data_IF_372897331002
#
_entry.id   IF_372897331002
#
_cell.length_a   1.000
_cell.length_b   1.000
_cell.length_c   1.000
_cell.angle_alpha   90.00
_cell.angle_beta   90.00
_cell.angle_gamma   90.00
#
_symmetry.space_group_name_H-M   'P 1'
#
loop_
_entity.id
_entity.type
_entity.pdbx_description
1 polymer ?
#
# COMPACT_ATOMS: atom_id res chain seq x y z
N UNK A 1 2.33 8.44 -4.60
CA UNK A 1 1.77 9.90 -3.98
C UNK A 1 2.42 10.45 -2.87
N UNK A 2 1.12 11.00 -2.26
CA UNK A 2 1.53 11.57 -1.47
C UNK A 2 0.89 12.52 0.27
N UNK A 3 0.30 11.47 0.97
CA UNK A 3 -0.15 11.83 1.96
C UNK A 3 -0.06 13.18 2.94
N UNK A 4 -0.41 14.07 2.98
CA UNK A 4 -0.35 15.34 3.77
C UNK A 4 -1.26 15.62 5.23
N UNK A 5 -0.60 16.35 6.35
CA UNK A 5 -1.81 16.44 7.44
C UNK A 5 -0.72 17.77 8.11
N UNK A 6 -1.19 19.03 7.80
CA UNK A 6 -0.12 19.82 8.44
C UNK A 6 1.13 19.75 8.46
N UNK A 7 1.75 19.59 9.55
CA UNK A 7 3.29 19.34 9.57
C UNK A 7 3.77 17.98 9.48
N UNK A 8 2.76 17.16 8.85
CA UNK A 8 2.74 15.69 8.92
C UNK A 8 3.13 15.27 7.18
N UNK A 9 4.00 14.51 7.03
CA UNK A 9 4.16 14.07 5.96
C UNK A 9 4.57 12.37 4.76
N UNK A 10 3.96 11.73 4.45
CA UNK A 10 4.33 10.11 4.20
C UNK A 10 4.08 10.12 2.58
N UNK A 11 5.27 9.73 2.06
CA UNK A 11 5.54 9.56 0.34
C UNK A 11 5.25 7.97 0.06
N UNK A 12 3.94 7.54 -0.69
CA UNK A 12 3.38 6.29 -0.73
C UNK A 12 3.50 5.73 -2.05
N UNK A 13 4.69 4.86 -2.74
CA UNK A 13 4.47 4.26 -3.87
C UNK A 13 3.47 3.04 -4.21
N UNK A 14 2.35 2.99 -4.93
CA UNK A 14 1.27 2.23 -5.15
C UNK A 14 1.51 1.68 -6.82
N UNK A 15 1.88 0.44 -6.37
CA UNK A 15 2.49 -0.21 -7.90
C UNK A 15 3.35 0.54 -8.57
N UNK A 16 4.40 1.47 -8.27
CA UNK A 16 5.17 1.91 -8.87
C UNK A 16 6.32 1.85 -9.08
N UNK A 17 6.82 2.71 -10.18
CA UNK A 17 8.29 2.12 -11.05
C UNK A 17 9.25 2.13 -9.83
N UNK A 18 10.41 1.56 -10.77
CA UNK A 18 11.76 1.53 -9.60
C UNK A 18 12.00 3.10 -8.81
N UNK A 19 11.54 3.82 -9.72
CA UNK A 19 11.93 5.81 -8.85
C UNK A 19 10.96 5.84 -8.31
N UNK A 20 9.88 5.73 -8.27
CA UNK A 20 8.94 6.12 -7.55
C UNK A 20 8.81 5.19 -6.28
N UNK A 21 9.34 3.83 -5.85
CA UNK A 21 9.36 2.82 -5.26
C UNK A 21 10.92 3.72 -4.13
N UNK A 22 11.39 3.76 -5.19
CA UNK A 22 13.16 4.17 -4.36
C UNK A 22 12.76 5.89 -3.68
N UNK A 23 12.03 6.40 -3.50
CA UNK A 23 11.79 8.08 -3.34
C UNK A 23 10.46 7.44 -2.37
N UNK A 24 9.74 6.57 -2.07
CA UNK A 24 8.55 6.43 -1.38
C UNK A 24 9.01 5.93 -0.51
N UNK A 25 8.63 6.20 1.04
CA UNK A 25 8.72 5.86 2.41
C UNK A 25 7.89 4.47 2.78
N UNK A 26 6.68 4.20 1.78
CA UNK A 26 5.72 2.72 1.90
C UNK A 26 5.51 2.67 0.47
N UNK A 27 5.61 0.85 0.18
CA UNK A 27 5.55 0.82 -0.86
C UNK A 27 4.17 -0.61 -0.79
N UNK A 28 2.96 -0.19 -2.20
CA UNK A 28 2.13 -1.14 -1.78
C UNK A 28 1.51 -1.36 -3.46
N UNK A 29 2.07 -3.27 -3.18
CA UNK A 29 1.27 -3.83 -4.31
C UNK A 29 0.32 -4.34 -4.05
N UNK A 30 -1.00 -3.89 -5.16
CA UNK A 30 -2.35 -3.92 -4.64
C UNK A 30 -3.05 -4.37 -6.07
N UNK A 31 -4.07 -5.07 -6.76
CA UNK A 31 -4.53 -4.55 -7.60
C UNK A 31 -5.96 -3.99 -7.65
N UNK A 32 -5.98 -3.35 -6.55
CA UNK A 32 -7.19 -2.32 -5.99
C UNK A 32 -6.95 -1.20 -5.39
N UNK A 33 -7.69 -0.15 -5.55
CA UNK A 33 -7.28 0.88 -4.49
C UNK A 33 -7.64 1.24 -3.25
N UNK A 34 -8.42 -0.21 -2.50
CA UNK A 34 -8.86 0.74 -1.48
C UNK A 34 -7.77 0.68 -0.07
N UNK A 35 -6.97 0.28 -0.39
CA UNK A 35 -5.54 0.09 0.50
C UNK A 35 -5.03 1.20 0.47
N UNK A 36 -5.45 2.36 -0.79
CA UNK A 36 -4.93 3.56 -0.86
C UNK A 36 -5.97 4.24 0.69
N UNK A 37 -6.94 4.27 0.37
CA UNK A 37 -8.28 4.54 1.75
C UNK A 37 -7.93 3.85 2.55
N UNK A 38 -7.25 2.84 2.74
CA UNK A 38 -6.86 2.54 4.56
C UNK A 38 -6.02 3.53 4.46
N UNK A 39 -4.95 3.64 4.05
CA UNK A 39 -4.05 4.56 4.34
C UNK A 39 -4.28 6.03 4.70
N UNK A 40 -5.02 6.16 3.75
CA UNK A 40 -5.51 8.12 3.70
C UNK A 40 -6.39 8.00 4.86
N UNK A 41 -7.18 6.92 5.17
CA UNK A 41 -7.79 7.34 6.62
C UNK A 41 -6.91 6.86 7.70
N UNK A 42 -6.21 6.32 7.49
CA UNK A 42 -4.94 5.91 8.67
C UNK A 42 -4.36 7.05 8.99
N UNK A 43 -4.01 7.78 8.07
CA UNK A 43 -2.79 8.84 8.10
C UNK A 43 -3.96 10.35 8.40
N UNK A 44 -5.40 10.47 7.82
CA UNK A 44 -6.17 11.49 8.74
C UNK A 44 -6.50 11.02 10.20
N UNK A 45 -6.48 10.12 10.81
CA UNK A 45 -7.30 10.02 12.19
C UNK A 45 -6.07 9.99 13.37
N UNK A 46 -4.12 9.38 12.65
CA UNK A 46 -3.78 8.96 13.73
C UNK A 46 -1.93 9.82 12.90
N UNK A 47 -2.02 10.06 11.89
CA UNK A 47 -1.03 10.66 10.87
C UNK A 47 -0.05 9.79 10.79
N UNK A 48 1.52 10.22 10.33
CA UNK A 48 2.73 9.56 9.59
C UNK A 48 2.86 7.92 10.78
N UNK A 49 2.57 8.23 11.83
CA UNK A 49 3.44 7.31 12.77
C UNK A 49 1.98 6.26 12.76
N UNK A 50 0.47 6.28 12.72
CA UNK A 50 -0.41 5.40 13.08
C UNK A 50 0.15 4.92 11.63
N UNK A 51 0.10 4.94 10.85
CA UNK A 51 0.33 4.29 9.24
C UNK A 51 1.74 3.57 9.16
N UNK A 52 3.03 4.25 9.75
CA UNK A 52 3.65 2.89 10.41
C UNK A 52 3.48 2.37 10.89
N UNK A 53 2.62 2.38 11.83
CA UNK A 53 2.64 0.80 12.81
C UNK A 53 1.70 0.63 12.52
N UNK A 54 0.69 0.47 11.49
CA UNK A 54 -0.57 -0.18 11.09
C UNK A 54 0.29 -0.97 10.22
N UNK A 55 1.38 -0.59 8.84
CA UNK A 55 2.57 -1.30 8.20
C UNK A 55 3.33 -2.31 8.76
N UNK A 56 3.23 -1.97 10.22
CA UNK A 56 4.47 -3.18 10.73
C UNK A 56 3.91 -4.40 11.28
N UNK A 57 2.33 -4.03 11.65
CA UNK A 57 1.58 -5.39 12.14
C UNK A 57 0.55 -4.99 10.60
N UNK A 58 0.87 -5.57 9.49
CA UNK A 58 -0.14 -5.48 8.34
C UNK A 58 -0.76 -6.58 8.38
N UNK A 59 -2.05 -6.55 8.84
CA UNK A 59 -3.18 -7.66 9.24
C UNK A 59 -4.45 -7.14 9.41
N UNK A 60 -5.08 -8.74 8.85
CA UNK A 60 -6.41 -8.25 9.32
C UNK A 60 -6.87 -7.39 11.13
N UNK A 61 -6.11 -8.04 12.29
CA UNK A 61 -6.00 -7.52 13.34
C UNK A 61 -5.60 -6.25 13.52
N UNK A 62 -4.28 -5.96 13.00
CA UNK A 62 -4.41 -3.91 13.01
C UNK A 62 -5.02 -3.43 12.14
N UNK A 63 -5.78 -3.87 11.29
CA UNK A 63 -6.75 -3.17 10.15
C UNK A 63 -7.77 -2.87 10.97
N UNK A 64 -8.29 -4.09 11.90
CA UNK A 64 -9.30 -3.42 12.97
C UNK A 64 -9.13 -2.64 13.61
N UNK A 65 -7.98 -2.42 13.98
CA UNK A 65 -7.56 -1.28 15.36
C UNK A 65 -7.43 -0.21 14.63
N UNK A 66 -7.15 -0.06 13.34
CA UNK A 66 -7.15 1.55 12.88
C UNK A 66 -8.34 2.14 11.90
N UNK A 67 -8.65 0.89 11.36
CA UNK A 67 -9.95 1.24 10.00
C UNK A 67 -11.23 1.62 11.09
N UNK A 68 -11.87 1.81 10.03
CA UNK A 68 -13.76 2.20 10.19
C UNK A 68 -14.17 0.93 9.62
N UNK A 69 -15.42 0.51 10.25
CA UNK A 69 -15.92 -0.71 9.58
C UNK A 69 -16.53 -1.08 8.23
N UNK A 70 -16.31 0.39 7.86
CA UNK A 70 -16.44 0.04 6.25
C UNK A 70 -15.65 -0.51 5.41
N UNK A 71 -14.44 0.19 5.74
CA UNK A 71 -12.86 0.07 5.13
C UNK A 71 -12.69 -1.63 5.58
N UNK A 72 -13.11 -2.11 6.97
CA UNK A 72 -12.48 -3.56 6.99
C UNK A 72 -13.68 -4.16 6.60
N UNK A 73 -14.79 -4.27 6.02
CA UNK A 73 -15.64 -4.88 5.05
C UNK A 73 -14.91 -5.06 3.84
N UNK A 74 -15.44 -4.14 3.41
CA UNK A 74 -14.63 -3.82 1.88
C UNK A 74 -13.12 -4.75 1.69
N UNK A 75 -12.40 -4.52 2.80
CA UNK A 75 -10.62 -5.18 2.78
C UNK A 75 -11.38 -6.77 2.86
N UNK A 76 -11.90 -6.86 4.05
CA UNK A 76 -12.61 -8.54 3.72
C UNK A 76 -12.72 -9.41 2.51
N UNK A 77 -14.16 -8.68 1.91
CA UNK A 77 -14.99 -9.21 0.81
C UNK A 77 -13.61 -9.18 -0.39
N UNK A 78 -12.90 -8.02 -0.58
CA UNK A 78 -11.64 -8.37 -2.05
C UNK A 78 -10.78 -9.40 -1.32
N UNK A 79 -10.20 -9.26 0.23
CA UNK A 79 -9.07 -9.98 0.06
C UNK A 79 -9.82 -11.05 1.25
N UNK A 80 -10.16 -12.10 1.11
CA UNK A 80 -10.91 -12.85 2.37
C UNK A 80 -9.71 -13.65 2.47
N UNK A 81 -8.74 -14.02 1.75
CA UNK A 81 -7.69 -15.19 2.31
C UNK A 81 -6.37 -14.32 2.52
N UNK A 82 -6.11 -13.46 1.76
CA UNK A 82 -4.29 -12.71 2.21
C UNK A 82 -5.06 -11.63 1.57
N UNK A 83 -4.23 -10.57 2.83
CA UNK A 83 -4.07 -9.14 2.13
C UNK A 83 -2.87 -8.90 1.40
N UNK A 84 -2.95 -7.57 0.46
CA UNK A 84 -2.41 -6.97 0.13
C UNK A 84 -0.93 -6.69 0.13
N UNK A 85 0.15 -6.94 -0.71
CA UNK A 85 1.81 -6.56 -0.06
C UNK A 85 1.51 -4.85 0.00
N UNK A 86 1.80 -4.34 1.23
CA UNK A 86 2.17 -2.86 2.41
C UNK A 86 3.40 -3.08 2.89
N UNK A 87 4.66 -2.64 2.50
CA UNK A 87 5.74 -2.72 3.47
C UNK A 87 6.67 -1.50 3.80
N UNK A 88 6.78 -1.34 4.34
CA UNK A 88 8.23 0.13 5.09
C UNK A 88 8.91 -0.26 4.25
N UNK A 89 9.27 0.18 2.85
CA UNK A 89 10.57 0.96 2.18
C UNK A 89 11.90 1.13 3.47
N UNK A 90 13.03 0.21 3.51
CA UNK A 90 14.21 0.29 3.91
C UNK A 90 15.20 0.38 3.07
N UNK A 91 16.36 0.30 3.76
CA UNK A 91 17.40 0.19 2.89
C UNK A 91 17.93 -0.94 2.25
N UNK A 92 17.45 -2.20 3.39
CA UNK A 92 17.47 -3.46 3.07
C UNK A 92 16.67 -4.20 2.27
N UNK A 93 15.20 -3.68 2.17
CA UNK A 93 14.64 -4.31 1.02
C UNK A 93 14.04 -3.34 0.00
N UNK A 94 14.94 -2.25 -0.09
CA UNK A 94 14.14 -1.64 -1.48
C UNK A 94 15.05 -1.81 -2.86
N UNK A 95 15.93 -2.70 -3.19
CA UNK A 95 15.73 -3.40 -3.84
C UNK A 95 15.35 -4.05 -4.54
N UNK A 96 14.68 -4.97 -3.08
CA UNK A 96 13.88 -6.34 -3.65
C UNK A 96 12.56 -5.73 -3.92
N UNK A 97 12.03 -4.61 -3.30
CA UNK A 97 10.93 -3.92 -3.75
C UNK A 97 10.53 -3.39 -5.17
N UNK A 98 11.64 -2.59 -5.49
CA UNK A 98 11.71 -1.81 -7.00
C UNK A 98 11.49 -3.13 -7.88
N UNK A 99 12.01 -4.29 -7.50
CA UNK A 99 12.49 -5.05 -8.96
C UNK A 99 10.71 -6.24 -8.15
N UNK A 100 10.00 -6.06 -7.55
CA UNK A 100 8.78 -6.77 -7.38
C UNK A 100 7.75 -5.62 -8.19
N UNK A 101 7.70 -4.66 -7.38
CA UNK A 101 6.88 -3.51 -8.05
C UNK A 101 6.96 -3.40 -9.34
N UNK A 102 8.19 -3.30 -10.19
CA UNK A 102 8.66 -3.47 -11.82
C UNK A 102 7.60 -4.99 -12.25
N UNK A 103 7.89 -5.89 -11.40
CA UNK A 103 7.10 -7.07 -12.37
C UNK A 103 5.73 -7.16 -12.02
N UNK A 104 5.16 -6.78 -10.79
CA UNK A 104 3.85 -6.65 -10.51
C UNK A 104 3.52 -5.66 -11.56
N UNK A 105 4.04 -4.48 -11.89
CA UNK A 105 2.89 -3.84 -12.57
C UNK A 105 3.02 -3.89 -13.76
N UNK A 106 4.12 -5.06 -14.33
CA UNK A 106 4.05 -5.80 -15.77
C UNK A 106 3.19 -6.75 -15.90
N UNK A 107 2.54 -7.60 -14.74
CA UNK A 107 1.62 -8.44 -14.22
C UNK A 107 -0.18 -7.65 -14.68
N UNK A 108 0.09 -7.08 -13.97
CA UNK A 108 -1.26 -6.05 -13.59
C UNK A 108 -1.67 -5.66 -15.63
N UNK A 109 -0.76 -5.39 -15.88
CA UNK A 109 -0.92 -4.33 -17.08
C UNK A 109 -1.30 -5.60 -18.03
N UNK A 110 -0.38 -6.85 -18.22
CA UNK A 110 -0.28 -8.06 -18.94
C UNK A 110 -1.90 -8.66 -18.78
N UNK A 111 -2.22 -8.73 -17.78
CA UNK A 111 -3.66 -8.82 -17.71
C UNK A 111 -4.77 -7.46 -18.11
N UNK A 112 -4.51 -6.70 -18.06
CA UNK A 112 -5.08 -5.57 -18.61
C UNK A 112 -5.19 -5.44 -20.03
N UNK A 113 -3.94 -5.89 -20.63
CA UNK A 113 -4.36 -5.61 -21.88
C UNK A 113 -3.78 -6.84 -22.70
N UNK A 114 -3.99 -7.88 -22.06
CA UNK A 114 -3.71 -9.25 -22.19
C UNK A 114 -4.14 -9.91 -23.35
N UNK A 115 -5.25 -9.17 -24.22
CA UNK A 115 -5.71 -9.45 -25.10
C UNK A 115 -5.28 -9.18 -26.30
N UNK A 116 -4.62 -7.66 -26.04
CA UNK A 116 -3.46 -7.13 -27.02
C UNK A 116 -2.18 -7.76 -27.21
N UNK A 117 -2.26 -8.03 -26.37
CA UNK A 117 -0.50 -8.55 -26.35
C UNK A 117 -0.50 -10.49 -26.63
#
# INVERSE_FOLDING_TARGET
>A
FQLVRENDGLTVSFNGNSYAVREAEVAVLSDNTVVTSVLAEVFNNYGRKGVLELVKEWSYSGLNRYCSPVLQSQISQLYPKTLPRVEIITSTNKERLMRESTAFRKTVRGEAVGGLG
#
